data_IF_194986584397
#
_entry.id   IF_194986584397
#
_cell.length_a   1.000
_cell.length_b   1.000
_cell.length_c   1.000
_cell.angle_alpha   90.00
_cell.angle_beta   90.00
_cell.angle_gamma   90.00
#
_symmetry.space_group_name_H-M   'P 1'
#
loop_
_entity.id
_entity.type
_entity.pdbx_description
1 polymer ?
#
# COMPACT_ATOMS: atom_id res chain seq x y z
N UNK A 1 -1.71 -11.37 -17.97
CA UNK A 1 -1.37 -10.57 -17.84
C UNK A 1 -0.90 -9.94 -16.46
N UNK A 2 0.10 -9.55 -15.66
CA UNK A 2 0.03 -9.47 -14.11
C UNK A 2 -0.15 -8.20 -13.82
N UNK A 3 -1.05 -8.19 -12.69
CA UNK A 3 -1.75 -7.42 -12.34
C UNK A 3 -0.76 -5.72 -11.66
N UNK A 4 -1.40 -4.75 -11.76
CA UNK A 4 -0.71 -3.53 -11.45
C UNK A 4 -0.60 -2.92 -10.05
N UNK A 5 0.43 -2.97 -9.93
CA UNK A 5 0.28 -2.14 -8.08
C UNK A 5 0.92 -0.82 -8.42
N UNK A 6 1.02 -0.01 -7.09
CA UNK A 6 1.03 1.06 -7.42
C UNK A 6 1.48 1.30 -5.73
N UNK A 7 2.87 1.38 -5.69
CA UNK A 7 3.56 1.32 -3.62
C UNK A 7 4.22 2.53 -3.51
N UNK A 8 3.51 3.49 -2.39
CA UNK A 8 3.88 4.62 -1.79
C UNK A 8 4.46 4.02 -0.22
N UNK A 9 5.76 3.85 -0.52
CA UNK A 9 6.40 3.78 0.85
C UNK A 9 7.26 5.05 1.01
N UNK A 10 7.54 5.55 2.24
CA UNK A 10 7.92 6.75 2.60
C UNK A 10 10.14 6.38 3.15
N UNK A 11 9.86 5.26 3.19
CA UNK A 11 11.65 4.34 2.76
C UNK A 11 11.99 4.03 2.38
N UNK A 12 12.64 4.79 1.56
CA UNK A 12 13.61 4.48 -0.18
C UNK A 12 14.01 2.63 -0.23
N UNK A 13 14.66 2.50 0.80
CA UNK A 13 15.25 0.69 0.52
C UNK A 13 13.88 -0.04 0.79
N UNK A 14 13.04 0.40 2.00
CA UNK A 14 12.15 -0.33 1.89
C UNK A 14 11.14 -0.89 0.87
N UNK A 15 10.91 0.11 0.15
CA UNK A 15 10.10 0.09 -0.62
C UNK A 15 11.04 -0.32 -1.92
N UNK A 16 11.98 -0.24 -2.31
CA UNK A 16 13.19 -0.81 -3.08
C UNK A 16 12.94 -2.18 -3.09
N UNK A 17 13.31 -2.86 -1.71
CA UNK A 17 13.32 -3.76 -1.65
C UNK A 17 11.49 -5.09 -1.67
N UNK A 18 10.81 -4.46 -1.65
CA UNK A 18 9.36 -4.63 -1.83
C UNK A 18 9.15 -4.61 -3.10
N UNK A 19 9.34 -3.60 -4.16
CA UNK A 19 9.55 -3.77 -5.58
C UNK A 19 10.16 -4.66 -6.10
N UNK A 20 11.70 -5.50 -5.48
CA UNK A 20 12.38 -6.23 -6.16
C UNK A 20 11.15 -7.60 -5.87
N UNK A 21 10.83 -7.69 -4.64
CA UNK A 21 9.94 -8.93 -4.37
C UNK A 21 8.80 -8.87 -5.16
N UNK A 22 8.16 -7.78 -5.45
CA UNK A 22 6.69 -7.91 -6.30
C UNK A 22 6.73 -8.30 -7.19
N UNK A 23 7.94 -7.49 -7.95
CA UNK A 23 8.21 -7.34 -9.58
C UNK A 23 8.05 -8.89 -10.26
N UNK A 24 8.43 -9.89 -9.81
CA UNK A 24 8.24 -11.48 -10.14
C UNK A 24 7.08 -11.68 -10.01
N UNK A 25 6.12 -11.33 -9.80
CA UNK A 25 4.26 -11.76 -9.80
C UNK A 25 3.63 -10.07 -9.69
N UNK A 26 3.64 -8.93 -10.24
CA UNK A 26 3.10 -7.68 -10.27
C UNK A 26 4.06 -6.69 -11.00
N UNK A 27 3.32 -6.07 -11.94
CA UNK A 27 3.88 -5.20 -12.40
C UNK A 27 3.42 -3.85 -11.51
N UNK A 28 4.61 -2.62 -11.56
CA UNK A 28 4.68 -1.66 -10.76
C UNK A 28 3.98 -0.40 -11.30
N UNK A 29 3.29 0.41 -11.55
CA UNK A 29 2.70 1.33 -12.00
C UNK A 29 2.33 2.73 -10.76
N UNK A 30 2.37 3.60 -11.65
CA UNK A 30 2.03 4.90 -11.08
C UNK A 30 0.79 5.69 -11.42
N UNK A 31 0.86 5.36 -12.50
CA UNK A 31 -0.90 6.24 -12.68
C UNK A 31 -2.03 4.69 -13.46
N UNK A 32 -1.57 3.78 -13.84
CA UNK A 32 -2.85 2.67 -13.91
C UNK A 32 -2.45 1.49 -12.13
N UNK A 33 -3.14 1.23 -11.90
CA UNK A 33 -3.04 -0.04 -10.77
C UNK A 33 -4.20 -0.51 -10.08
N UNK A 34 -4.01 -1.73 -9.42
CA UNK A 34 -5.10 -2.43 -9.58
C UNK A 34 -5.03 -2.32 -7.59
N UNK A 35 -3.88 -2.22 -7.40
CA UNK A 35 -3.98 -2.31 -5.59
C UNK A 35 -3.13 -0.86 -5.32
N UNK A 36 -3.08 -0.16 -4.56
CA UNK A 36 -2.15 0.49 -3.72
C UNK A 36 -1.38 0.21 -2.63
N UNK A 37 -0.30 -0.14 -2.12
CA UNK A 37 0.68 -0.70 -1.27
C UNK A 37 0.97 1.05 -0.98
N UNK A 38 0.47 1.33 0.78
CA UNK A 38 1.09 2.33 0.91
C UNK A 38 1.61 2.60 2.53
N UNK A 39 2.57 2.95 3.24
CA UNK A 39 3.18 2.88 4.56
C UNK A 39 2.30 3.73 5.02
N UNK A 40 1.86 3.70 7.00
CA UNK A 40 1.12 4.58 7.31
C UNK A 40 1.88 6.13 7.68
N UNK A 41 2.79 6.56 7.89
CA UNK A 41 3.17 7.74 7.06
C UNK A 41 2.88 8.25 6.21
N UNK A 42 2.57 7.99 4.85
CA UNK A 42 2.61 8.12 3.44
C UNK A 42 0.91 8.27 3.23
N UNK A 43 0.26 7.49 3.88
CA UNK A 43 -1.15 7.69 4.26
C UNK A 43 -1.50 8.82 4.91
N UNK A 44 -0.84 9.05 5.94
CA UNK A 44 -0.86 10.58 6.85
C UNK A 44 -0.78 11.68 5.80
N UNK A 45 0.22 11.24 4.93
CA UNK A 45 0.40 12.58 3.87
C UNK A 45 -0.02 12.90 2.99
N UNK A 46 -1.16 11.64 2.53
CA UNK A 46 -2.06 11.36 1.33
C UNK A 46 -3.45 10.97 1.26
N UNK A 47 -3.82 11.86 2.70
CA UNK A 47 -4.83 11.02 3.09
C UNK A 47 -6.08 11.47 2.10
N UNK A 48 -6.11 12.82 1.43
CA UNK A 48 -7.25 13.31 0.52
C UNK A 48 -7.06 12.92 -1.05
N UNK A 49 -5.77 12.39 -0.90
CA UNK A 49 -5.66 11.82 -2.01
C UNK A 49 -5.78 10.26 -2.15
N UNK A 50 -5.73 9.65 -1.26
CA UNK A 50 -6.12 8.13 -1.07
C UNK A 50 -7.99 7.71 -1.17
N UNK A 51 -8.68 9.14 -0.44
CA UNK A 51 -9.83 9.70 -0.47
C UNK A 51 -10.33 9.16 -1.64
N UNK A 52 -9.92 10.56 -2.70
CA UNK A 52 -9.98 10.51 -3.87
C UNK A 52 -10.02 9.20 -4.88
N UNK A 53 -8.82 8.51 -4.89
CA UNK A 53 -8.74 6.86 -5.44
C UNK A 53 -9.75 6.26 -5.07
N UNK A 54 -10.36 5.78 -3.69
CA UNK A 54 -11.63 5.33 -3.53
C UNK A 54 -13.06 5.42 -3.97
N UNK A 55 -12.86 7.03 -4.16
CA UNK A 55 -14.00 7.46 -4.33
C UNK A 55 -14.76 6.92 -6.16
N UNK A 56 -13.40 6.82 -6.65
CA UNK A 56 -13.65 7.11 -8.33
C UNK A 56 -13.83 5.48 -9.03
N UNK A 57 -13.50 4.51 -7.94
CA UNK A 57 -12.79 2.85 -8.31
C UNK A 57 -12.82 2.42 -7.67
N UNK A 58 -12.91 0.80 -6.89
CA UNK A 58 -12.25 0.12 -6.37
C UNK A 58 -11.13 -0.32 -6.17
N UNK A 59 -10.34 0.22 -5.75
CA UNK A 59 -9.18 -0.31 -5.60
C UNK A 59 -8.26 -0.22 -4.56
N UNK A 60 -8.38 -1.51 -4.11
CA UNK A 60 -7.90 -2.18 -2.58
C UNK A 60 -6.64 -1.15 -2.47
N UNK A 61 -6.52 -1.20 -0.56
CA UNK A 61 -5.95 -0.27 -0.22
C UNK A 61 -5.02 -0.90 0.70
N UNK A 62 -3.42 -1.03 0.89
CA UNK A 62 -3.26 -1.93 1.82
C UNK A 62 -2.30 -1.38 2.28
N UNK A 63 -2.37 -0.77 3.83
CA UNK A 63 -1.71 -0.59 4.79
C UNK A 63 -0.54 -1.48 5.29
N UNK A 64 0.75 -0.47 5.44
CA UNK A 64 2.15 -1.32 5.85
C UNK A 64 1.81 -0.39 7.36
N UNK A 65 2.16 -1.11 8.62
CA UNK A 65 2.33 -0.53 9.66
C UNK A 65 3.23 -0.98 10.75
N UNK A 66 3.97 -0.11 11.29
CA UNK A 66 4.80 -0.52 12.20
C UNK A 66 3.85 -0.94 13.96
N UNK A 67 3.05 -0.05 13.94
CA UNK A 67 2.39 0.09 15.59
C UNK A 67 0.81 -0.40 14.79
N UNK A 68 -0.11 0.29 16.12
CA UNK A 68 -1.44 0.06 16.05
C UNK A 68 -1.98 1.39 15.31
N UNK A 69 -2.35 0.73 14.04
CA UNK A 69 -3.46 1.55 13.24
C UNK A 69 -4.86 2.80 13.84
N UNK A 70 -4.66 3.92 13.63
CA UNK A 70 -5.72 4.70 14.35
C UNK A 70 -6.82 4.39 14.03
N UNK A 71 -7.74 4.74 14.66
CA UNK A 71 -9.30 4.30 13.97
C UNK A 71 -9.66 5.35 12.65
N UNK A 72 -9.27 6.09 12.77
CA UNK A 72 -9.34 7.22 11.67
C UNK A 72 -8.99 6.92 10.02
N UNK A 73 -7.63 5.70 10.16
CA UNK A 73 -7.16 5.31 8.85
C UNK A 73 -7.64 3.66 8.54
N UNK A 74 -9.21 2.96 9.34
CA UNK A 74 -9.35 1.87 8.71
C UNK A 74 -10.50 2.00 7.66
N UNK A 75 -11.38 3.35 7.53
CA UNK A 75 -12.20 4.01 7.04
C UNK A 75 -11.45 3.88 5.25
N UNK A 76 -10.25 4.03 5.26
CA UNK A 76 -9.00 4.30 3.61
C UNK A 76 -8.66 2.83 3.63
N UNK A 77 -8.48 1.98 4.55
CA UNK A 77 -7.84 0.88 4.15
C UNK A 77 -8.61 -0.44 3.97
N UNK A 78 -8.23 -1.40 3.17
CA UNK A 78 -8.76 -2.68 3.12
C UNK A 78 -8.03 -3.80 3.52
N UNK A 79 -6.60 -3.83 4.31
CA UNK A 79 -5.81 -4.79 4.65
C UNK A 79 -4.99 -4.17 5.55
N UNK A 80 -4.56 -4.37 6.20
CA UNK A 80 -3.38 -3.57 7.65
C UNK A 80 -2.55 -5.08 7.64
N UNK A 81 -1.16 -4.96 6.94
CA UNK A 81 -0.15 -5.57 6.75
C UNK A 81 0.83 -5.18 8.09
N UNK A 82 1.34 -5.65 9.11
CA UNK A 82 2.00 -5.56 10.60
C UNK A 82 3.31 -5.71 10.32
N UNK A 83 4.21 -5.32 10.40
CA UNK A 83 5.88 -5.21 10.17
C UNK A 83 6.38 -5.48 11.96
N UNK A 84 7.59 -6.34 11.58
CA UNK A 84 7.86 -7.43 10.66
C UNK A 84 6.73 -8.30 10.45
N UNK A 85 6.90 -8.70 9.40
CA UNK A 85 6.13 -9.35 8.61
C UNK A 85 6.10 -10.87 9.08
N UNK A 86 5.54 -11.69 10.07
CA UNK A 86 6.06 -12.98 9.92
C UNK A 86 5.55 -13.82 8.80
N UNK A 87 6.45 -15.07 8.88
CA UNK A 87 6.32 -15.86 7.53
C UNK A 87 5.37 -17.07 8.08
N UNK A 88 4.18 -17.07 7.99
CA UNK A 88 3.10 -17.59 8.26
C UNK A 88 4.00 -19.19 7.60
N UNK A 89 4.01 -20.26 8.76
CA UNK A 89 4.28 -21.07 8.38
C UNK A 89 3.16 -22.42 8.06
#
# INVERSE_FOLDING_TARGET
MKPKIRIEIFGKANRKLLEEFLSEKYEISESEFDLLIIDELTLKMKMEEVEKIRSGTFHPVLLVAKERVEEEVWGLVDEVIRIPIQKSE
#
